data_IF_782305866090
#
_entry.id   IF_782305866090
#
_cell.length_a   1.000
_cell.length_b   1.000
_cell.length_c   1.000
_cell.angle_alpha   90.00
_cell.angle_beta   90.00
_cell.angle_gamma   90.00
#
_symmetry.space_group_name_H-M   'P 1'
#
loop_
_entity.id
_entity.type
_entity.pdbx_description
1 polymer ?
#
# COMPACT_ATOMS: atom_id res chain seq x y z
N UNK A 1 27.93 9.40 -4.76
CA UNK A 1 27.76 7.89 -4.47
C UNK A 1 26.68 7.50 -3.09
N UNK A 2 26.06 7.20 -3.12
CA UNK A 2 24.90 6.51 -2.45
C UNK A 2 23.56 7.27 -2.41
N UNK A 3 22.83 6.93 -3.94
CA UNK A 3 21.59 6.95 -3.01
C UNK A 3 20.63 6.00 -3.92
N UNK A 4 21.25 4.45 -3.17
CA UNK A 4 20.68 3.24 -3.68
C UNK A 4 20.50 2.14 -2.65
N UNK A 5 19.70 1.67 -2.13
CA UNK A 5 19.83 0.80 -0.92
C UNK A 5 18.53 1.31 -0.24
N UNK A 6 17.38 2.02 -0.62
CA UNK A 6 15.95 2.20 0.19
C UNK A 6 15.12 0.82 -0.28
N UNK A 7 15.59 -0.12 -1.02
CA UNK A 7 14.82 -0.91 -2.07
C UNK A 7 15.44 -2.12 -1.57
N UNK A 8 16.35 -2.98 -1.00
CA UNK A 8 16.76 -4.05 -0.25
C UNK A 8 15.62 -4.37 0.82
N UNK A 9 14.69 -3.36 1.46
CA UNK A 9 13.72 -3.82 2.61
C UNK A 9 12.00 -4.60 1.87
N UNK A 10 11.66 -3.41 0.96
CA UNK A 10 10.74 -4.18 0.26
C UNK A 10 11.36 -5.40 -0.48
N UNK A 11 12.30 -5.75 -0.41
CA UNK A 11 12.78 -6.93 -1.21
C UNK A 11 12.31 -8.15 -1.03
N UNK A 12 12.58 -8.02 0.58
CA UNK A 12 11.97 -9.50 1.79
C UNK A 12 10.53 -9.47 1.71
N UNK A 13 9.68 -8.51 1.97
CA UNK A 13 8.46 -9.08 2.06
C UNK A 13 7.79 -8.45 0.97
N UNK A 14 8.00 -8.07 0.33
CA UNK A 14 7.56 -8.34 -1.66
C UNK A 14 7.70 -9.56 -2.40
N UNK A 15 9.14 -10.10 -1.75
CA UNK A 15 9.96 -10.87 -2.56
C UNK A 15 9.62 -12.27 -2.72
N UNK A 16 8.48 -12.55 -1.68
CA UNK A 16 8.12 -14.38 -2.43
C UNK A 16 6.73 -13.85 -2.30
N UNK A 17 5.65 -12.20 -2.60
CA UNK A 17 4.97 -12.29 -2.59
C UNK A 17 3.89 -12.46 -4.21
N UNK A 18 5.43 -11.97 -5.02
CA UNK A 18 4.94 -11.88 -6.23
C UNK A 18 5.82 -13.44 -7.59
N UNK A 19 6.69 -14.36 -6.53
CA UNK A 19 6.84 -15.88 -7.37
C UNK A 19 5.94 -16.52 -6.54
N UNK A 20 5.42 -16.48 -5.33
CA UNK A 20 4.07 -17.47 -4.66
C UNK A 20 2.65 -17.43 -5.02
N UNK A 21 2.41 -16.50 -5.96
CA UNK A 21 1.38 -17.19 -6.04
C UNK A 21 1.18 -18.35 -6.61
N UNK A 22 0.70 -19.79 -5.66
CA UNK A 22 0.65 -20.29 -6.05
C UNK A 22 -0.76 -20.41 -7.07
N UNK A 23 -1.44 -19.24 -7.72
CA UNK A 23 -1.89 -18.94 -9.25
C UNK A 23 -1.07 -18.71 -10.31
N UNK A 24 -0.22 -18.94 -10.37
CA UNK A 24 0.92 -18.77 -11.46
C UNK A 24 1.01 -20.41 -12.31
N UNK A 25 1.69 -21.23 -11.30
CA UNK A 25 1.43 -22.53 -11.45
C UNK A 25 0.61 -23.46 -11.96
N UNK A 26 -0.49 -23.20 -11.28
CA UNK A 26 -2.36 -23.76 -11.43
C UNK A 26 -2.47 -23.69 -13.02
N UNK A 27 -2.34 -22.34 -13.15
CA UNK A 27 -3.29 -21.34 -14.01
C UNK A 27 -2.35 -21.50 -15.49
N UNK A 28 -0.97 -22.08 -15.66
CA UNK A 28 -0.07 -22.65 -16.83
C UNK A 28 -1.19 -23.34 -17.83
N UNK A 29 -1.24 -22.68 -18.88
CA UNK A 29 -2.09 -23.17 -20.04
C UNK A 29 -2.97 -24.40 -19.52
N UNK A 30 -4.17 -24.30 -20.32
CA UNK A 30 -4.89 -25.67 -20.33
C UNK A 30 -3.95 -26.51 -21.31
N UNK A 31 -4.13 -27.76 -21.19
CA UNK A 31 -3.74 -28.55 -22.08
C UNK A 31 -4.55 -28.36 -23.30
N UNK A 32 -3.82 -28.14 -24.30
CA UNK A 32 -4.07 -28.33 -25.75
C UNK A 32 -5.61 -29.04 -25.82
N UNK A 33 -6.41 -28.75 -25.84
CA UNK A 33 -7.46 -29.63 -25.93
C UNK A 33 -8.76 -29.56 -25.32
N UNK A 34 -8.95 -28.90 -24.16
CA UNK A 34 -9.90 -29.13 -22.98
C UNK A 34 -10.65 -27.69 -23.50
N UNK A 35 -12.04 -28.01 -24.00
CA UNK A 35 -13.38 -26.76 -24.35
C UNK A 35 -13.66 -26.34 -23.13
N UNK A 36 -13.68 -24.82 -23.01
CA UNK A 36 -14.11 -24.39 -21.75
C UNK A 36 -15.54 -24.93 -21.16
N UNK A 37 -15.43 -25.08 -20.30
CA UNK A 37 -17.14 -25.65 -19.67
C UNK A 37 -18.35 -24.61 -19.72
N UNK A 38 -19.27 -24.94 -20.15
CA UNK A 38 -19.77 -23.51 -20.47
C UNK A 38 -20.20 -23.15 -18.99
N UNK A 39 -19.93 -21.48 -18.98
CA UNK A 39 -19.84 -20.87 -17.77
C UNK A 39 -21.06 -20.18 -17.86
N UNK A 40 -21.58 -20.76 -16.83
CA UNK A 40 -23.18 -19.97 -15.90
C UNK A 40 -22.97 -19.17 -15.31
N UNK A 41 -22.10 -17.90 -15.51
CA UNK A 41 -22.63 -16.83 -14.48
C UNK A 41 -21.96 -15.54 -15.32
N UNK A 42 -22.05 -14.35 -15.61
CA UNK A 42 -21.54 -13.65 -16.32
C UNK A 42 -20.81 -12.62 -15.25
N UNK A 43 -21.17 -12.50 -13.84
CA UNK A 43 -21.02 -11.94 -12.61
C UNK A 43 -20.15 -12.36 -11.55
N UNK A 44 -18.62 -12.67 -11.49
CA UNK A 44 -17.93 -13.20 -11.22
C UNK A 44 -16.40 -12.36 -10.85
N UNK A 45 -16.63 -11.52 -10.00
CA UNK A 45 -15.35 -9.77 -9.94
C UNK A 45 -14.37 -10.69 -10.24
N UNK A 46 -13.78 -11.57 -9.63
CA UNK A 46 -12.78 -11.99 -9.77
C UNK A 46 -12.47 -12.72 -10.69
N UNK A 47 -13.24 -13.19 -11.88
CA UNK A 47 -13.00 -13.39 -12.95
C UNK A 47 -13.10 -12.21 -14.18
N UNK A 48 -13.44 -10.92 -13.95
CA UNK A 48 -12.62 -9.85 -14.49
C UNK A 48 -11.58 -9.56 -14.25
N UNK A 49 -11.35 -9.34 -13.10
CA UNK A 49 -9.33 -8.59 -13.00
C UNK A 49 -8.51 -9.95 -13.06
N UNK A 50 -8.60 -11.14 -13.14
CA UNK A 50 -7.63 -11.99 -13.49
C UNK A 50 -7.39 -11.95 -14.38
N UNK A 51 -7.82 -11.94 -15.66
CA UNK A 51 -7.34 -12.19 -17.37
C UNK A 51 -6.23 -10.20 -16.73
N UNK A 52 -6.39 -9.79 -16.66
CA UNK A 52 -5.76 -8.31 -16.24
C UNK A 52 -4.16 -8.76 -15.32
N UNK A 53 -4.69 -8.99 -14.44
CA UNK A 53 -3.48 -9.89 -13.21
C UNK A 53 -2.72 -10.78 -14.11
N UNK A 54 -3.46 -11.39 -14.76
CA UNK A 54 -1.79 -12.49 -15.68
C UNK A 54 -1.17 -11.54 -16.85
N UNK A 55 -1.99 -11.50 -17.07
CA UNK A 55 -0.68 -10.15 -18.56
C UNK A 55 0.06 -9.32 -17.55
N UNK A 56 -0.58 -8.85 -16.39
CA UNK A 56 0.59 -7.78 -15.83
C UNK A 56 1.87 -9.22 -15.08
N UNK A 57 1.42 -9.52 -14.35
CA UNK A 57 2.67 -10.97 -14.04
C UNK A 57 3.23 -11.94 -15.43
N UNK A 58 2.88 -11.73 -16.59
CA UNK A 58 3.63 -12.78 -17.69
C UNK A 58 4.96 -11.09 -18.38
N UNK A 59 4.23 -9.67 -17.84
CA UNK A 59 4.74 -8.45 -18.26
C UNK A 59 6.12 -8.48 -17.86
N UNK A 60 6.10 -8.86 -15.86
CA UNK A 60 7.15 -8.98 -15.22
C UNK A 60 8.11 -10.21 -15.44
N UNK A 61 7.24 -11.27 -15.83
CA UNK A 61 7.99 -12.53 -15.94
C UNK A 61 9.16 -12.23 -17.57
N UNK A 62 8.66 -11.38 -18.57
CA UNK A 62 9.23 -10.70 -19.63
C UNK A 62 10.27 -10.17 -19.64
N UNK A 63 9.90 -9.30 -17.90
CA UNK A 63 11.01 -7.89 -18.26
C UNK A 63 12.40 -9.04 -17.20
N UNK A 64 12.30 -9.53 -16.13
CA UNK A 64 12.64 -10.65 -15.45
C UNK A 64 13.78 -11.76 -16.44
N UNK A 65 13.50 -12.46 -17.84
CA UNK A 65 13.74 -13.25 -18.52
C UNK A 65 15.70 -12.25 -19.44
N UNK A 66 15.37 -10.57 -19.07
CA UNK A 66 16.76 -10.09 -19.25
C UNK A 66 17.81 -10.02 -18.38
N UNK A 67 17.48 -10.55 -17.02
CA UNK A 67 18.60 -10.71 -16.05
C UNK A 67 20.04 -10.06 -16.46
N UNK A 68 19.30 -8.87 -15.59
CA UNK A 68 20.66 -7.60 -15.71
C UNK A 68 21.18 -6.79 -16.95
N UNK A 69 20.12 -7.42 -18.14
CA UNK A 69 20.08 -6.78 -19.34
C UNK A 69 19.40 -5.39 -19.29
N UNK A 70 19.98 -4.56 -20.44
CA UNK A 70 18.88 -2.99 -21.05
C UNK A 70 17.95 -4.15 -21.93
N UNK A 71 16.39 -3.40 -21.40
CA UNK A 71 15.69 -4.07 -22.49
C UNK A 71 15.51 -3.16 -23.41
N UNK A 72 15.33 -3.90 -24.68
CA UNK A 72 15.10 -2.81 -25.47
C UNK A 72 13.76 -2.15 -26.12
N UNK A 73 13.66 -1.09 -25.99
CA UNK A 73 12.22 -0.26 -25.89
C UNK A 73 11.00 -1.18 -26.74
N UNK A 74 11.36 -1.16 -28.28
CA UNK A 74 10.78 -1.82 -29.32
C UNK A 74 10.12 -3.45 -28.69
N UNK A 75 10.82 -4.20 -27.29
CA UNK A 75 10.11 -5.13 -26.71
C UNK A 75 8.91 -4.66 -25.96
N UNK A 76 9.75 -4.30 -25.45
CA UNK A 76 8.15 -3.43 -24.61
C UNK A 76 7.28 -2.58 -24.69
N UNK A 77 7.51 -2.11 -26.15
CA UNK A 77 5.37 -1.53 -26.44
C UNK A 77 4.55 -2.26 -27.14
N UNK A 78 4.88 -3.54 -27.34
CA UNK A 78 3.52 -4.76 -27.52
C UNK A 78 3.41 -4.98 -26.38
N UNK A 79 3.90 -4.88 -24.61
CA UNK A 79 2.96 -4.73 -23.47
C UNK A 79 2.66 -3.91 -23.09
N UNK A 80 3.37 -2.49 -23.34
CA UNK A 80 2.80 -1.49 -23.01
C UNK A 80 0.65 -0.87 -23.73
N UNK A 81 1.11 -1.09 -25.20
CA UNK A 81 0.03 -1.51 -25.62
C UNK A 81 -1.24 -1.99 -24.69
N UNK A 82 -0.88 -3.86 -24.48
CA UNK A 82 -1.50 -5.00 -24.22
C UNK A 82 -2.24 -4.68 -22.73
N UNK A 83 -1.27 -4.40 -22.16
CA UNK A 83 -1.95 -3.61 -20.46
C UNK A 83 -2.73 -2.61 -20.63
N UNK A 84 -2.54 -1.60 -21.16
CA UNK A 84 -3.24 0.05 -21.49
C UNK A 84 -4.40 -0.95 -21.70
N UNK A 85 -4.54 -1.32 -22.91
CA UNK A 85 -6.24 -2.19 -23.39
C UNK A 85 -6.88 -2.65 -22.31
N UNK A 86 -6.09 -3.91 -21.64
CA UNK A 86 -6.80 -4.35 -20.51
C UNK A 86 -7.27 -3.31 -19.36
N UNK A 87 -6.44 -2.28 -18.82
CA UNK A 87 -6.73 -1.69 -17.79
C UNK A 87 -8.08 -0.48 -18.24
N UNK A 88 -8.17 -0.58 -19.39
CA UNK A 88 -9.45 0.62 -20.32
C UNK A 88 -10.61 -0.58 -20.14
N UNK A 89 -10.08 -1.63 -20.36
CA UNK A 89 -11.43 -3.00 -20.87
C UNK A 89 -12.17 -3.17 -19.46
N UNK A 90 -11.06 -2.92 -18.41
CA UNK A 90 -11.06 -3.58 -16.51
C UNK A 90 -12.24 -2.75 -16.52
N UNK A 91 -11.63 -1.14 -16.47
CA UNK A 91 -12.17 -0.44 -15.67
C UNK A 91 -13.61 0.17 -16.31
N UNK A 92 -14.35 -0.17 -17.78
CA UNK A 92 -14.93 0.10 -18.39
C UNK A 92 -15.86 -1.02 -17.71
N UNK A 93 -15.22 -1.95 -17.39
CA UNK A 93 -16.42 -3.71 -17.35
C UNK A 93 -17.20 -3.55 -15.66
N UNK A 94 -16.18 -2.65 -14.74
CA UNK A 94 -17.02 -1.89 -13.54
C UNK A 94 -17.08 -0.58 -13.70
N UNK A 95 -17.68 -0.55 -14.56
CA UNK A 95 -18.35 1.17 -14.64
C UNK A 95 -17.78 2.21 -14.16
N UNK A 96 -16.41 2.02 -14.06
CA UNK A 96 -15.16 3.55 -13.73
C UNK A 96 -14.83 4.01 -14.58
N UNK A 97 -14.99 5.30 -14.66
CA UNK A 97 -14.45 7.03 -15.37
C UNK A 97 -13.39 7.12 -14.93
N UNK A 98 -12.09 7.47 -16.02
CA UNK A 98 -10.70 7.71 -15.60
C UNK A 98 -10.31 8.94 -16.88
N UNK A 99 -9.40 9.66 -16.17
CA UNK A 99 -8.95 10.61 -16.97
C UNK A 99 -7.42 9.95 -17.42
N UNK A 100 -6.54 10.01 -18.57
CA UNK A 100 -5.37 9.49 -19.07
C UNK A 100 -4.31 10.78 -18.94
N UNK A 101 -3.34 10.39 -17.96
CA UNK A 101 -2.37 11.32 -17.88
C UNK A 101 -0.78 10.20 -18.50
N UNK A 102 -0.82 11.00 -19.04
CA UNK A 102 0.92 10.62 -19.80
C UNK A 102 2.02 10.66 -18.79
N UNK A 103 3.24 9.94 -18.64
CA UNK A 103 4.41 9.70 -17.32
C UNK A 103 5.28 9.47 -18.26
N UNK A 104 6.57 9.85 -18.04
CA UNK A 104 7.98 9.28 -18.50
C UNK A 104 8.35 9.08 -17.29
N UNK A 105 9.24 7.49 -17.40
CA UNK A 105 10.29 7.43 -16.24
C UNK A 105 11.22 6.83 -17.02
N UNK A 106 12.33 7.22 -16.86
CA UNK A 106 13.93 7.36 -17.53
C UNK A 106 14.99 6.16 -16.01
N UNK A 107 15.45 5.53 -16.30
CA UNK A 107 16.62 4.86 -15.84
C UNK A 107 16.05 4.05 -14.67
N UNK A 108 14.81 3.46 -15.11
CA UNK A 108 14.23 1.93 -14.38
C UNK A 108 15.01 0.57 -14.30
N UNK A 109 15.54 0.19 -13.06
CA UNK A 109 15.86 -1.03 -12.74
C UNK A 109 14.63 -1.82 -11.61
N UNK A 110 14.67 -2.92 -11.94
CA UNK A 110 14.16 -4.06 -11.94
C UNK A 110 14.65 -5.36 -11.81
N UNK A 111 15.02 -5.92 -10.55
CA UNK A 111 15.65 -6.83 -10.26
C UNK A 111 16.38 -7.15 -11.13
N UNK A 112 17.52 -6.09 -11.74
CA UNK A 112 18.95 -6.15 -12.28
C UNK A 112 18.48 -5.74 -13.68
N UNK A 113 17.17 -6.42 -13.94
CA UNK A 113 17.17 -5.74 -15.73
C UNK A 113 16.75 -3.89 -15.59
N UNK A 114 17.52 -3.55 -16.74
CA UNK A 114 16.91 -2.08 -16.89
C UNK A 114 16.53 -1.51 -18.24
N UNK A 115 15.56 -0.48 -17.80
CA UNK A 115 14.57 0.23 -18.82
C UNK A 115 15.14 1.54 -18.66
N UNK A 116 15.65 1.80 -19.84
CA UNK A 116 16.51 3.29 -19.86
C UNK A 116 15.39 4.24 -20.22
N UNK A 117 14.36 4.18 -20.74
CA UNK A 117 12.96 5.05 -21.11
C UNK A 117 11.50 4.13 -21.10
N UNK A 118 10.52 5.34 -20.48
CA UNK A 118 9.33 4.29 -20.45
C UNK A 118 8.47 5.92 -20.22
N UNK A 119 7.11 5.65 -21.47
CA UNK A 119 6.18 6.37 -21.50
C UNK A 119 5.21 5.69 -21.93
N UNK A 120 4.02 5.83 -20.70
CA UNK A 120 2.85 5.18 -20.37
C UNK A 120 1.97 5.89 -19.62
N UNK A 121 0.49 5.30 -20.05
CA UNK A 121 -0.89 6.02 -19.42
C UNK A 121 -0.90 5.97 -17.98
N UNK A 122 -1.09 6.64 -17.32
CA UNK A 122 -1.42 6.18 -16.02
C UNK A 122 -3.12 6.97 -15.85
N UNK A 123 -3.99 6.19 -15.21
CA UNK A 123 -5.70 6.29 -15.26
C UNK A 123 -5.85 6.85 -13.79
N UNK A 124 -6.41 8.08 -13.59
CA UNK A 124 -6.40 8.91 -12.81
C UNK A 124 -8.34 8.79 -12.78
N UNK A 125 -9.01 8.20 -11.67
CA UNK A 125 -9.92 7.74 -11.47
C UNK A 125 -11.01 9.15 -11.39
N UNK A 126 -11.98 9.29 -11.60
CA UNK A 126 -12.83 10.99 -12.13
C UNK A 126 -14.16 10.51 -11.55
N UNK A 127 -14.83 9.17 -11.98
CA UNK A 127 -15.98 8.76 -11.44
C UNK A 127 -16.43 7.62 -11.62
N UNK A 128 -17.86 7.30 -11.32
CA UNK A 128 -18.35 5.55 -11.33
C UNK A 128 -19.42 6.20 -11.89
N UNK A 129 -20.26 5.40 -12.92
CA UNK A 129 -21.28 5.56 -13.91
C UNK A 129 -22.54 4.60 -12.92
N UNK A 130 -22.10 3.11 -12.97
CA UNK A 130 -22.13 2.30 -12.46
C UNK A 130 -21.65 1.02 -11.36
N UNK A 131 -21.79 1.10 -9.91
CA UNK A 131 -20.75 0.32 -9.52
C UNK A 131 -20.89 -1.18 -9.56
N UNK A 132 -21.03 -1.74 -10.33
CA UNK A 132 -20.79 -3.68 -11.20
C UNK A 132 -20.15 -4.56 -9.69
N UNK A 133 -19.57 -4.13 -9.25
CA UNK A 133 -18.51 -5.14 -8.18
C UNK A 133 -18.03 -4.74 -7.47
N UNK A 134 -17.04 -5.11 -6.14
CA UNK A 134 -16.39 -4.78 -4.99
C UNK A 134 -15.44 -3.12 -5.53
N UNK A 135 -14.53 -3.32 -5.96
CA UNK A 135 -13.64 -2.40 -6.22
C UNK A 135 -14.22 -0.92 -6.97
N UNK A 136 -15.36 -1.62 -7.98
CA UNK A 136 -16.51 -0.24 -8.52
C UNK A 136 -17.32 0.51 -7.34
N UNK A 137 -17.61 -0.34 -6.28
CA UNK A 137 -17.94 0.25 -5.10
C UNK A 137 -17.16 0.82 -3.90
N UNK A 138 -15.81 0.29 -4.18
CA UNK A 138 -15.12 0.95 -3.61
C UNK A 138 -15.27 2.75 -4.18
N UNK A 139 -14.73 2.85 -5.05
CA UNK A 139 -14.31 4.14 -5.95
C UNK A 139 -15.70 5.24 -5.99
N UNK A 140 -16.57 4.16 -6.00
CA UNK A 140 -17.83 5.28 -5.64
C UNK A 140 -18.19 5.72 -4.22
N UNK A 141 -17.67 5.01 -3.37
CA UNK A 141 -17.86 5.25 -1.75
C UNK A 141 -16.81 6.43 -1.96
N UNK A 142 -15.34 6.19 -2.34
CA UNK A 142 -14.26 7.32 -2.55
C UNK A 142 -14.61 8.57 -2.93
N UNK A 143 -15.05 8.65 -3.74
CA UNK A 143 -15.50 9.46 -4.55
C UNK A 143 -16.75 10.31 -4.24
N UNK A 144 -17.70 9.92 -3.46
CA UNK A 144 -19.00 10.36 -2.90
C UNK A 144 -18.80 11.01 -1.13
N UNK A 145 -17.14 10.48 -0.98
CA UNK A 145 -16.59 11.13 0.75
C UNK A 145 -16.87 12.54 0.28
N UNK A 146 -17.08 13.61 1.04
CA UNK A 146 -16.78 15.02 1.17
C UNK A 146 -15.33 15.39 1.27
N UNK A 147 -15.21 14.37 2.76
CA UNK A 147 -13.72 14.35 3.34
C UNK A 147 -12.77 13.97 1.95
N UNK A 148 -12.93 13.64 1.08
CA UNK A 148 -11.72 12.96 0.10
C UNK A 148 -11.96 13.39 -1.59
N UNK A 149 -12.40 14.65 -1.54
CA UNK A 149 -12.75 14.96 -3.02
C UNK A 149 -11.77 16.07 -3.31
N UNK A 150 -10.63 16.21 -2.82
CA UNK A 150 -9.14 16.31 -3.39
C UNK A 150 -8.65 15.40 -3.87
N UNK A 151 -8.90 13.77 -3.41
CA UNK A 151 -7.91 12.98 -3.47
C UNK A 151 -7.87 12.33 -4.51
N UNK A 152 -6.58 12.30 -5.30
CA UNK A 152 -6.89 11.75 -6.56
C UNK A 152 -6.08 9.96 -6.41
N UNK A 153 -7.21 9.28 -7.00
CA UNK A 153 -6.99 7.85 -6.78
C UNK A 153 -6.02 7.50 -8.76
N UNK A 154 -4.85 7.04 -8.30
CA UNK A 154 -4.60 6.96 -9.41
C UNK A 154 -3.65 5.45 -9.56
N UNK A 155 -4.49 4.86 -10.53
CA UNK A 155 -4.08 3.69 -11.19
C UNK A 155 -2.33 3.89 -11.97
N UNK A 156 -1.75 3.26 -11.48
CA UNK A 156 -0.27 2.82 -12.47
C UNK A 156 0.04 1.49 -12.91
N UNK A 157 -0.50 0.81 -13.75
CA UNK A 157 -0.13 -0.63 -14.41
C UNK A 157 1.79 -0.71 -13.95
N UNK A 158 2.39 -0.25 -14.09
CA UNK A 158 3.84 -0.42 -13.89
C UNK A 158 4.20 -0.03 -12.36
N UNK A 159 3.41 0.34 -11.84
CA UNK A 159 3.94 1.01 -10.38
C UNK A 159 4.62 -0.06 -9.73
N UNK A 160 5.22 -1.24 -9.72
CA UNK A 160 5.95 -1.89 -9.49
C UNK A 160 7.49 -1.94 -9.86
N UNK A 161 7.73 -0.94 -11.25
CA UNK A 161 8.91 -1.34 -11.96
C UNK A 161 9.97 -0.22 -11.16
N UNK A 162 8.92 0.55 -10.69
CA UNK A 162 9.95 2.07 -10.09
C UNK A 162 9.42 2.72 -8.62
N UNK A 163 9.05 1.72 -7.68
CA UNK A 163 8.35 1.82 -6.46
C UNK A 163 8.62 0.66 -5.71
N UNK A 164 9.45 -0.42 -6.99
CA UNK A 164 9.66 -1.46 -5.85
C UNK A 164 8.34 -3.02 -5.81
N UNK A 165 8.18 -3.81 -4.67
CA UNK A 165 6.82 -4.80 -4.88
C UNK A 165 5.75 -4.30 -3.98
N UNK A 166 5.33 -2.92 -3.71
CA UNK A 166 4.29 -2.33 -3.35
C UNK A 166 2.88 -2.35 -4.21
N UNK A 167 2.11 -2.69 -3.21
CA UNK A 167 0.66 -2.85 -4.02
C UNK A 167 -0.05 -1.33 -4.67
N UNK A 168 0.23 -0.71 -3.59
CA UNK A 168 -0.05 0.94 -3.72
C UNK A 168 0.39 1.58 -2.73
N UNK A 169 0.53 3.12 -2.11
CA UNK A 169 1.01 4.21 -1.43
C UNK A 169 0.24 5.28 -1.39
N UNK A 170 0.07 5.68 -0.28
CA UNK A 170 -0.24 7.35 -0.61
C UNK A 170 0.63 8.20 -0.66
N UNK A 171 0.76 8.88 -1.50
CA UNK A 171 1.61 10.51 -1.30
C UNK A 171 0.90 11.79 -0.88
N UNK A 172 1.21 12.15 0.26
CA UNK A 172 1.26 13.42 0.69
C UNK A 172 1.11 14.85 0.02
N UNK A 173 2.47 14.82 -0.60
CA UNK A 173 2.55 16.09 -1.67
C UNK A 173 1.76 16.13 -2.34
N UNK A 174 1.27 15.24 -3.35
CA UNK A 174 0.63 15.52 -4.45
C UNK A 174 -0.71 14.90 -3.71
N UNK A 175 -1.11 14.54 -2.58
CA UNK A 175 -2.61 14.17 -2.69
C UNK A 175 -3.04 13.04 -3.30
N UNK A 176 -2.49 12.00 -3.52
CA UNK A 176 -2.62 10.97 -4.35
C UNK A 176 -2.50 9.47 -3.98
N UNK A 177 -3.43 8.86 -4.00
CA UNK A 177 -2.88 7.53 -3.78
C UNK A 177 -2.82 6.44 -4.85
N UNK A 178 -1.90 5.91 -5.07
CA UNK A 178 -1.01 5.10 -6.38
C UNK A 178 -1.88 3.18 -5.76
N UNK A 179 -2.18 2.82 -6.70
CA UNK A 179 -2.32 1.90 -6.86
C UNK A 179 -2.11 0.75 -8.13
N UNK A 180 -1.55 -0.48 -7.71
CA UNK A 180 -1.52 -1.31 -9.30
C UNK A 180 -2.86 -2.28 -9.12
N UNK A 181 -2.89 -3.43 -10.27
CA UNK A 181 -3.73 -4.32 -10.59
C UNK A 181 -3.47 -5.78 -9.10
N UNK A 182 -2.00 -5.45 -8.92
CA UNK A 182 -2.44 -6.33 -7.85
C UNK A 182 -3.15 -5.86 -5.85
N UNK A 183 -3.31 -4.58 -6.14
CA UNK A 183 -4.62 -4.25 -5.41
C UNK A 183 -5.52 -4.39 -5.39
N UNK A 184 -6.53 -4.11 -6.81
CA UNK A 184 -7.37 -4.63 -7.19
C UNK A 184 -7.95 -6.10 -6.85
N UNK A 185 -6.61 -7.08 -7.74
CA UNK A 185 -6.84 -8.93 -7.08
C UNK A 185 -6.96 -8.85 -6.27
N UNK A 186 -6.27 -7.97 -5.17
CA UNK A 186 -6.18 -8.68 -3.59
C UNK A 186 -7.86 -8.84 -2.78
N UNK A 187 -8.10 -7.23 -3.11
CA UNK A 187 -9.56 -6.91 -2.97
C UNK A 187 -10.17 -7.36 -3.20
N UNK A 188 -10.50 -8.28 -4.38
CA UNK A 188 -11.20 -8.98 -5.36
C UNK A 188 -11.22 -10.53 -4.54
N UNK A 189 -10.33 -11.18 -4.41
CA UNK A 189 -9.85 -12.37 -3.98
C UNK A 189 -9.73 -12.84 -2.46
N UNK A 190 -9.91 -11.71 -1.26
CA UNK A 190 -10.09 -11.43 -0.35
C UNK A 190 -8.53 -11.51 0.47
N UNK A 191 -7.56 -11.06 -0.84
CA UNK A 191 -6.34 -11.86 0.38
C UNK A 191 -5.82 -10.41 0.60
N UNK A 192 -6.24 -9.23 0.90
CA UNK A 192 -6.21 -7.85 1.40
C UNK A 192 -6.61 -7.15 0.66
N UNK A 193 -6.72 -5.70 1.57
CA UNK A 193 -7.60 -4.59 0.80
C UNK A 193 -6.66 -3.11 1.33
N UNK A 194 -5.13 -3.31 0.47
CA UNK A 194 -4.69 -2.23 0.20
C UNK A 194 -5.27 -1.03 0.02
N UNK A 195 -6.73 -0.96 -0.33
CA UNK A 195 -7.17 0.40 -0.93
C UNK A 195 -7.96 1.18 -0.02
N UNK A 196 -8.13 0.43 1.30
CA UNK A 196 -8.89 1.13 2.36
C UNK A 196 -7.38 1.18 3.25
N UNK A 197 -6.86 0.03 2.75
CA UNK A 197 -5.44 0.23 3.69
C UNK A 197 -4.61 1.70 3.58
N UNK A 198 -4.49 2.10 2.65
CA UNK A 198 -3.56 3.63 1.86
C UNK A 198 -4.59 4.43 2.02
N UNK A 199 -6.08 4.60 2.04
CA UNK A 199 -7.27 5.57 1.99
C UNK A 199 -7.86 5.57 3.84
N UNK A 200 -6.83 4.75 4.58
CA UNK A 200 -7.21 4.91 6.08
C UNK A 200 -5.37 6.29 6.25
N UNK A 201 -4.42 5.86 5.28
CA UNK A 201 -3.35 7.09 5.76
C UNK A 201 -3.79 8.48 5.20
N UNK A 202 -4.52 8.00 4.04
CA UNK A 202 -5.00 9.75 3.85
C UNK A 202 -6.14 10.13 4.64
N UNK A 203 -6.93 9.81 5.15
CA UNK A 203 -7.86 10.01 6.44
C UNK A 203 -7.09 10.81 7.70
N UNK A 204 -5.88 9.21 7.62
CA UNK A 204 -5.43 10.39 9.28
C UNK A 204 -4.04 11.49 8.80
N UNK A 205 -3.98 11.37 7.78
CA UNK A 205 -3.24 12.37 7.20
C UNK A 205 -4.39 13.73 7.31
N UNK A 206 -5.75 13.99 6.77
CA UNK A 206 -6.34 15.10 6.58
C UNK A 206 -6.77 15.18 8.18
N UNK A 207 -7.03 14.46 8.82
CA UNK A 207 -6.92 14.48 10.54
C UNK A 207 -5.76 15.35 10.89
N UNK A 208 -4.57 14.95 10.24
CA UNK A 208 -3.83 15.99 10.84
C UNK A 208 -3.91 17.13 10.58
N UNK A 209 -4.09 17.58 9.46
CA UNK A 209 -4.12 18.93 8.70
C UNK A 209 -5.27 19.48 9.39
N UNK A 210 -6.39 19.25 9.38
CA UNK A 210 -7.00 19.78 10.32
C UNK A 210 -6.98 20.09 12.10
N UNK A 211 -5.77 19.89 12.27
CA UNK A 211 -5.00 19.49 13.65
C UNK A 211 -5.63 18.62 14.68
N UNK A 212 -6.60 17.61 14.54
CA UNK A 212 -7.09 16.38 14.91
C UNK A 212 -6.12 15.72 15.62
N UNK A 213 -6.42 14.88 16.88
CA UNK A 213 -4.63 14.26 17.18
C UNK A 213 -5.34 13.07 16.83
N UNK A 214 -3.88 12.26 15.94
CA UNK A 214 -3.73 10.92 15.16
C UNK A 214 -2.48 10.51 15.20
N UNK A 215 -2.73 9.63 15.02
CA UNK A 215 -1.25 8.65 15.22
C UNK A 215 -0.42 8.81 13.86
N UNK A 216 -0.69 9.17 12.50
CA UNK A 216 0.25 10.07 11.37
C UNK A 216 0.67 10.53 11.91
N UNK A 217 0.70 11.96 13.03
CA UNK A 217 1.39 12.83 13.92
C UNK A 217 2.57 12.33 14.23
N UNK A 218 3.02 10.95 14.24
CA UNK A 218 4.04 10.46 15.35
C UNK A 218 4.67 9.45 14.11
N UNK A 219 6.08 9.89 13.81
CA UNK A 219 6.88 8.82 12.72
C UNK A 219 8.21 8.25 13.30
N UNK A 220 8.31 7.61 14.06
CA UNK A 220 9.87 6.74 14.81
C UNK A 220 10.97 6.69 13.35
N UNK A 221 11.77 6.47 13.86
CA UNK A 221 13.12 6.27 12.90
C UNK A 221 14.23 5.59 13.59
N UNK A 222 15.09 4.54 13.22
CA UNK A 222 15.86 4.63 13.09
C UNK A 222 17.59 5.03 12.35
N UNK A 223 18.84 4.52 13.08
CA UNK A 223 19.50 5.03 12.76
C UNK A 223 20.40 4.06 11.94
N UNK A 224 19.67 2.44 12.61
CA UNK A 224 20.27 1.39 11.85
C UNK A 224 19.55 0.68 10.97
N UNK A 225 20.08 0.39 9.76
CA UNK A 225 19.13 -0.54 9.47
C UNK A 225 19.26 -1.90 9.32
N UNK A 226 17.78 -2.99 9.34
CA UNK A 226 17.70 -4.13 9.77
C UNK A 226 17.10 -4.39 8.73
N UNK A 227 16.61 -5.98 7.94
CA UNK A 227 16.18 -6.69 7.23
C UNK A 227 14.28 -6.78 7.61
N UNK A 228 13.96 -6.14 8.56
CA UNK A 228 12.99 -6.05 9.09
C UNK A 228 11.81 -5.17 8.69
N UNK A 229 10.81 -5.52 8.41
CA UNK A 229 9.48 -4.21 7.98
C UNK A 229 9.54 -3.44 9.03
N UNK A 230 9.56 -2.29 8.33
CA UNK A 230 9.65 -0.87 9.31
C UNK A 230 10.75 -0.58 10.58
N UNK A 231 11.50 -1.48 10.26
CA UNK A 231 13.18 -1.02 11.46
C UNK A 231 13.38 0.18 10.36
N UNK A 232 13.64 0.88 9.60
CA UNK A 232 14.29 2.15 9.39
C UNK A 232 13.21 2.88 9.73
N UNK A 233 12.17 3.09 9.60
CA UNK A 233 10.76 4.19 10.08
C UNK A 233 9.75 3.58 10.08
N UNK A 234 8.62 3.73 10.81
CA UNK A 234 7.92 3.40 11.66
C UNK A 234 6.33 4.90 11.54
N UNK A 235 5.70 5.44 10.87
CA UNK A 235 4.57 6.13 10.94
C UNK A 235 3.63 5.58 11.82
N UNK A 236 3.24 6.31 12.59
CA UNK A 236 2.23 5.38 14.23
C UNK A 236 0.81 4.94 13.32
N UNK A 237 0.25 5.76 12.49
CA UNK A 237 -0.97 5.03 11.98
C UNK A 237 -0.93 3.67 11.25
N UNK A 238 -0.10 3.11 10.88
CA UNK A 238 0.73 1.58 10.09
C UNK A 238 -0.40 1.05 11.09
N UNK A 239 -0.18 1.39 12.41
CA UNK A 239 -0.84 0.20 13.35
C UNK A 239 -2.21 0.05 13.43
N UNK A 240 -2.66 1.13 13.21
CA UNK A 240 -4.25 1.20 12.98
C UNK A 240 -4.48 0.72 11.40
N UNK A 241 -4.16 0.93 10.16
CA UNK A 241 -4.24 0.18 9.26
C UNK A 241 -4.15 -1.12 9.35
N UNK A 242 -2.54 -1.91 9.96
CA UNK A 242 -2.26 -3.51 10.06
C UNK A 242 -3.68 -3.96 11.03
N UNK A 243 -4.22 -3.04 11.77
CA UNK A 243 -5.77 -3.75 12.74
C UNK A 243 -6.46 -3.52 11.91
N UNK A 244 -6.90 -2.65 10.55
CA UNK A 244 -8.15 -2.63 10.16
C UNK A 244 -8.36 -3.69 8.59
N UNK A 245 -6.71 -4.53 8.66
CA UNK A 245 -6.74 -5.23 7.87
C UNK A 245 -6.58 -6.50 8.49
N UNK A 246 -6.43 -7.03 9.57
CA UNK A 246 -6.81 -8.24 10.47
C UNK A 246 -8.40 -8.22 10.40
N UNK A 247 -9.31 -7.27 10.68
CA UNK A 247 -10.72 -7.29 11.03
C UNK A 247 -11.20 -7.68 9.17
N UNK A 248 -10.53 -6.92 8.04
CA UNK A 248 -10.60 -7.26 6.45
C UNK A 248 -10.66 -8.99 6.48
N UNK A 249 -9.72 -9.33 6.95
CA UNK A 249 -9.00 -10.84 6.95
C UNK A 249 -9.89 -12.02 7.54
N UNK A 250 -10.38 -11.43 8.33
CA UNK A 250 -11.47 -11.94 9.43
C UNK A 250 -12.96 -12.40 8.92
N UNK A 251 -13.08 -10.86 8.54
CA UNK A 251 -14.35 -11.11 8.91
C UNK A 251 -15.51 -10.60 8.13
N UNK A 252 -14.38 -9.84 6.13
CA UNK A 252 -14.95 -9.71 5.09
C UNK A 252 -14.37 -10.52 4.12
N UNK A 253 -12.79 -10.75 4.04
CA UNK A 253 -12.81 -11.90 2.94
C UNK A 253 -13.48 -12.74 3.37
N UNK A 254 -13.79 -13.73 4.44
CA UNK A 254 -14.52 -14.98 3.71
C UNK A 254 -15.38 -15.06 3.16
N UNK A 255 -16.51 -13.71 3.20
CA UNK A 255 -17.61 -13.52 2.06
C UNK A 255 -16.88 -13.51 0.81
N UNK A 256 -15.91 -13.23 0.04
CA UNK A 256 -15.55 -13.08 -0.89
C UNK A 256 -15.27 -14.36 -1.66
N UNK A 257 -14.66 -15.75 -0.48
CA UNK A 257 -14.47 -17.06 -1.66
C UNK A 257 -15.49 -17.40 -2.22
N UNK A 258 -16.91 -16.72 -2.02
CA UNK A 258 -18.16 -16.87 -3.41
C UNK A 258 -17.88 -16.86 -4.68
N UNK A 259 -16.98 -15.27 -4.68
CA UNK A 259 -16.02 -15.52 -6.00
C UNK A 259 -15.46 -16.16 -6.31
N UNK A 260 -14.94 -17.43 -5.72
CA UNK A 260 -14.06 -18.49 -6.48
C UNK A 260 -14.67 -19.84 -6.83
N UNK A 261 -14.65 -20.31 -8.07
CA UNK A 261 -15.35 -20.95 -8.42
C UNK A 261 -14.73 -22.43 -8.51
N UNK A 262 -13.48 -22.58 -7.96
CA UNK A 262 -12.34 -23.89 -8.08
C UNK A 262 -12.12 -24.24 -6.94
N UNK A 263 -12.57 -25.38 -5.86
CA UNK A 263 -12.06 -25.63 -4.80
C UNK A 263 -10.87 -25.90 -4.96
N UNK A 264 -10.16 -26.00 -5.36
CA UNK A 264 -8.31 -26.14 -5.50
C UNK A 264 -7.86 -24.84 -5.13
N UNK A 265 -8.42 -23.96 -5.76
CA UNK A 265 -7.83 -22.91 -5.46
C UNK A 265 -8.55 -21.72 -4.69
N UNK A 266 -9.76 -22.21 -4.15
CA UNK A 266 -10.81 -22.26 -2.71
C UNK A 266 -9.43 -22.18 -1.51
N UNK A 267 -8.99 -23.80 -1.23
CA UNK A 267 -8.45 -23.95 -0.51
C UNK A 267 -6.78 -22.84 -0.19
N UNK A 268 -5.98 -22.93 -1.17
CA UNK A 268 -4.94 -22.13 -1.16
C UNK A 268 -5.27 -20.98 -1.09
N UNK A 269 -6.38 -20.20 -1.39
CA UNK A 269 -6.49 -18.54 -1.39
C UNK A 269 -6.72 -18.63 0.46
N UNK A 270 -7.75 -19.92 0.77
CA UNK A 270 -7.76 -19.71 2.44
C UNK A 270 -5.68 -20.14 3.16
N UNK A 271 -4.96 -20.80 2.56
CA UNK A 271 -3.95 -21.11 2.62
C UNK A 271 -3.27 -19.77 3.18
N UNK A 272 -3.25 -18.85 1.89
CA UNK A 272 -2.65 -17.08 1.71
C UNK A 272 -3.36 -16.53 2.69
N UNK A 273 -4.70 -16.37 2.60
CA UNK A 273 -5.35 -15.46 3.76
C UNK A 273 -4.90 -15.75 5.27
N UNK A 274 -4.88 -16.97 5.40
CA UNK A 274 -4.44 -16.97 6.30
C UNK A 274 -2.87 -17.10 6.79
N UNK A 275 -1.90 -17.09 6.17
CA UNK A 275 -0.55 -16.99 6.53
C UNK A 275 -0.32 -14.85 6.86
N UNK A 276 -1.26 -14.34 5.55
CA UNK A 276 -1.40 -12.92 5.43
C UNK A 276 -1.77 -12.47 7.02
N UNK A 277 -2.97 -12.89 7.60
CA UNK A 277 -3.54 -12.65 8.95
C UNK A 277 -2.79 -13.13 9.79
N UNK A 278 -2.02 -14.49 9.95
CA UNK A 278 -0.83 -14.44 11.28
C UNK A 278 0.49 -13.36 10.91
N UNK A 279 1.03 -12.90 9.68
CA UNK A 279 1.83 -12.20 9.18
C UNK A 279 1.45 -10.19 9.84
N UNK A 280 -0.40 -10.13 9.86
CA UNK A 280 -0.46 -8.87 10.10
C UNK A 280 -0.36 -8.71 11.89
N UNK A 281 -0.87 -9.71 12.46
CA UNK A 281 -1.02 -10.11 13.52
C UNK A 281 0.62 -10.07 14.58
N UNK A 282 1.34 -10.83 13.67
CA UNK A 282 2.57 -10.61 14.25
C UNK A 282 3.04 -9.08 14.11
N UNK A 283 3.01 -8.64 13.11
CA UNK A 283 3.74 -7.03 12.99
C UNK A 283 2.86 -6.47 13.79
N UNK A 284 1.23 -6.14 14.11
CA UNK A 284 0.55 -5.27 15.27
C UNK A 284 1.15 -5.47 16.20
N UNK A 285 1.46 -7.01 16.48
CA UNK A 285 1.98 -7.44 18.10
C UNK A 285 3.54 -6.39 18.28
N UNK A 286 4.14 -6.43 17.54
CA UNK A 286 5.61 -6.00 17.54
C UNK A 286 5.74 -4.35 17.08
N UNK A 287 4.66 -3.92 16.52
CA UNK A 287 4.98 -2.37 16.36
C UNK A 287 4.22 -1.91 17.35
N UNK A 288 2.95 -2.50 18.56
CA UNK A 288 2.87 -1.80 19.22
C UNK A 288 3.82 -1.78 20.58
N UNK A 289 3.96 -3.22 20.44
CA UNK A 289 5.51 -2.85 21.87
C UNK A 289 6.72 -2.21 21.75
N UNK A 290 6.94 -2.00 20.51
CA UNK A 290 8.17 -0.71 19.91
C UNK A 290 7.34 0.28 20.07
N UNK A 291 6.17 0.64 19.95
CA UNK A 291 5.96 1.97 19.56
C UNK A 291 5.71 2.28 21.37
N UNK A 292 4.85 1.56 22.24
CA UNK A 292 4.59 1.56 23.46
C UNK A 292 6.03 1.89 24.30
N UNK A 293 7.13 0.88 23.76
CA UNK A 293 8.81 1.13 25.06
C UNK A 293 9.19 2.52 24.51
N UNK A 294 9.14 2.52 23.48
CA UNK A 294 9.60 4.36 22.94
C UNK A 294 8.91 5.56 23.48
N UNK A 295 7.88 5.81 23.24
CA UNK A 295 6.68 6.48 23.54
C UNK A 295 6.91 6.55 25.13
N UNK A 296 6.29 5.82 25.74
CA UNK A 296 6.64 5.70 26.90
C UNK A 296 7.97 6.53 27.34
N UNK A 297 9.15 6.07 26.91
CA UNK A 297 10.37 6.75 27.61
C UNK A 297 10.59 8.14 27.14
N UNK A 298 10.03 8.29 25.74
CA UNK A 298 10.35 9.57 25.10
C UNK A 298 9.19 10.39 26.28
N UNK A 299 8.19 9.95 26.86
CA UNK A 299 7.47 10.65 27.39
C UNK A 299 7.66 11.42 29.18
N UNK A 300 8.62 9.98 29.76
CA UNK A 300 9.15 10.24 30.63
C UNK A 300 10.33 11.63 30.52
N UNK A 301 10.99 11.56 29.48
CA UNK A 301 11.95 12.80 29.30
C UNK A 301 11.95 13.76 28.33
N UNK A 302 10.94 13.72 27.93
CA UNK A 302 10.61 14.70 27.15
C UNK A 302 10.95 16.22 27.46
N UNK A 303 10.93 17.04 28.81
CA UNK A 303 11.40 17.94 28.79
C UNK A 303 12.76 17.80 29.04
N UNK A 304 13.51 17.15 28.74
CA UNK A 304 15.30 17.02 28.94
C UNK A 304 15.84 16.96 27.50
N UNK A 305 15.10 16.29 26.97
CA UNK A 305 15.68 15.95 25.24
C UNK A 305 15.47 17.16 24.43
N UNK A 306 16.35 17.33 23.96
CA UNK A 306 16.89 18.80 22.79
C UNK A 306 15.80 18.19 21.88
N UNK A 307 15.13 19.54 21.22
CA UNK A 307 14.18 19.61 20.53
C UNK A 307 14.58 20.61 19.21
N UNK A 308 14.33 20.43 18.23
CA UNK A 308 14.75 20.94 16.76
C UNK A 308 13.28 20.72 15.96
N UNK A 309 12.44 21.94 16.50
CA UNK A 309 11.40 22.63 15.93
C UNK A 309 10.93 23.44 14.27
N UNK A 310 10.54 23.10 13.68
CA UNK A 310 10.73 23.74 12.76
C UNK A 310 9.35 24.15 11.83
N UNK A 311 9.39 25.16 11.07
CA UNK A 311 7.52 25.21 10.43
C UNK A 311 8.18 24.35 9.06
N UNK A 312 7.48 23.53 8.80
CA UNK A 312 6.61 22.46 7.53
C UNK A 312 7.10 22.99 6.06
N UNK A 313 8.06 22.88 5.40
CA UNK A 313 8.07 23.53 3.87
C UNK A 313 6.97 23.71 3.12
N UNK A 314 6.85 21.97 3.11
CA UNK A 314 4.81 21.99 2.68
C UNK A 314 4.10 21.82 2.52
N UNK A 315 3.64 21.74 3.79
CA UNK A 315 2.46 22.02 4.63
C UNK A 315 2.52 22.90 5.81
N UNK A 316 1.04 23.84 6.26
CA UNK A 316 1.20 24.04 7.32
C UNK A 316 1.48 23.60 8.50
N UNK A 317 2.51 22.77 8.85
CA UNK A 317 2.73 21.87 9.87
C UNK A 317 3.67 22.72 10.52
N UNK A 318 3.88 22.27 11.67
CA UNK A 318 5.27 22.17 12.35
C UNK A 318 6.09 21.35 12.67
N UNK A 319 7.39 21.01 12.72
CA UNK A 319 7.67 19.51 12.66
C UNK A 319 8.83 19.50 13.77
N UNK A 320 8.65 18.83 14.96
CA UNK A 320 9.58 18.67 16.01
C UNK A 320 10.50 17.26 15.51
N UNK A 321 11.89 17.19 15.94
CA UNK A 321 12.86 16.24 16.08
C UNK A 321 13.45 16.11 17.39
N UNK A 322 13.46 14.73 17.47
CA UNK A 322 14.18 14.97 19.06
C UNK A 322 15.63 14.26 19.01
N UNK A 323 16.46 14.87 19.81
CA UNK A 323 17.84 13.64 20.18
C UNK A 323 17.88 12.63 20.31
N UNK A 324 18.84 11.58 20.01
CA UNK A 324 17.79 10.22 19.80
C UNK A 324 17.81 9.80 21.43
N UNK A 325 17.08 8.39 21.43
CA UNK A 325 16.82 8.31 22.95
C UNK A 325 17.59 7.05 22.78
N UNK A 326 18.49 6.49 23.76
CA UNK A 326 19.50 5.43 23.86
C UNK A 326 19.11 4.23 24.53
N UNK A 327 19.63 3.30 23.66
CA UNK A 327 19.08 1.64 24.11
C UNK A 327 17.79 1.22 23.64
N UNK A 328 17.13 2.05 22.52
CA UNK A 328 15.45 1.41 22.02
C UNK A 328 15.71 1.37 20.69
N UNK A 329 15.12 0.13 20.04
CA UNK A 329 15.02 0.21 18.11
C UNK A 329 14.94 1.13 17.41
N UNK A 330 14.31 2.00 18.03
CA UNK A 330 14.01 3.08 17.18
C UNK A 330 14.79 4.46 18.20
N UNK A 331 16.11 5.45 17.59
CA UNK A 331 16.46 6.04 18.55
C UNK A 331 15.42 7.71 18.01
N UNK A 332 15.42 7.92 17.16
CA UNK A 332 14.58 9.11 16.67
C UNK A 332 13.13 9.27 16.88
N UNK A 333 12.30 10.13 16.77
CA UNK A 333 10.96 10.40 16.52
C UNK A 333 10.92 12.12 15.63
N UNK A 334 9.91 11.62 14.39
CA UNK A 334 9.69 13.76 14.00
C UNK A 334 8.21 12.74 14.43
N UNK A 335 7.69 14.41 15.13
CA UNK A 335 6.11 14.81 15.36
C UNK A 335 5.63 16.00 14.90
N UNK A 336 4.41 15.67 14.35
CA UNK A 336 4.10 16.63 13.36
C UNK A 336 2.56 17.12 13.97
N UNK A 337 2.28 18.60 14.24
CA UNK A 337 0.90 19.05 14.53
C UNK A 337 0.80 21.07 14.09
N UNK A 338 -0.04 20.88 13.57
CA UNK A 338 -0.22 22.11 12.95
C UNK A 338 0.23 23.52 14.00
N UNK A 339 0.61 24.51 13.36
CA UNK A 339 0.87 25.62 13.93
C UNK A 339 -0.30 26.44 14.12
N UNK A 340 -1.20 26.17 15.38
CA UNK A 340 -2.00 26.72 16.53
C UNK A 340 -1.53 27.43 17.66
N UNK A 341 -1.75 28.20 18.85
CA UNK A 341 -1.71 28.59 19.64
C UNK A 341 -1.12 27.76 21.00
N UNK A 342 -0.04 28.22 21.41
CA UNK A 342 0.43 26.96 22.53
C UNK A 342 2.35 26.96 22.06
N UNK A 343 2.56 26.05 23.22
CA UNK A 343 4.19 25.93 22.79
C UNK A 343 4.47 24.70 22.41
N UNK A 344 5.30 24.01 21.54
CA UNK A 344 5.66 23.43 20.62
C UNK A 344 5.74 21.88 22.17
N UNK A 345 6.31 22.09 23.18
CA UNK A 345 6.90 21.14 23.90
C UNK A 345 5.49 20.67 24.62
N UNK A 346 4.43 21.40 24.57
CA UNK A 346 3.06 21.39 25.14
C UNK A 346 2.22 20.35 24.34
N UNK A 347 2.15 20.60 22.88
CA UNK A 347 1.53 19.72 22.16
C UNK A 347 2.03 18.74 22.19
N UNK A 348 3.35 18.28 21.76
CA UNK A 348 3.79 17.08 22.09
C UNK A 348 3.64 16.85 23.08
N UNK A 349 3.38 17.07 24.50
CA UNK A 349 3.12 16.10 25.92
C UNK A 349 1.74 15.47 25.35
N UNK A 350 1.05 16.38 24.72
CA UNK A 350 -0.69 15.79 24.01
C UNK A 350 -0.78 14.55 23.67
N UNK A 351 -0.12 15.32 22.51
CA UNK A 351 -0.19 14.42 21.69
C UNK A 351 0.55 12.66 21.55
N UNK A 352 1.71 13.09 22.69
CA UNK A 352 2.21 11.62 23.27
C UNK A 352 1.20 10.63 24.20
N UNK A 353 0.29 11.79 25.19
CA UNK A 353 -0.11 11.34 26.18
C UNK A 353 -1.65 10.91 25.55
N UNK A 354 -1.93 11.21 24.28
CA UNK A 354 -2.94 10.98 23.33
C UNK A 354 -2.83 9.49 22.84
N UNK A 355 -1.48 9.77 22.04
CA UNK A 355 -1.11 8.50 21.16
C UNK A 355 -1.00 7.28 22.43
N UNK A 356 -0.62 7.20 23.43
CA UNK A 356 -0.03 6.43 24.19
C UNK A 356 -1.72 5.83 24.89
N UNK A 357 -2.69 6.15 25.30
CA UNK A 357 -3.71 6.29 25.53
C UNK A 357 -4.01 5.16 24.45
N UNK A 358 -4.63 5.43 22.94
CA UNK A 358 -4.48 5.20 21.84
C UNK A 358 -3.86 4.06 21.78
N UNK A 359 -2.80 3.79 21.85
CA UNK A 359 -2.05 2.45 21.32
C UNK A 359 -2.43 1.10 22.62
N UNK A 360 -2.58 1.73 24.18
CA UNK A 360 -2.77 0.76 25.26
C UNK A 360 -4.37 0.20 24.61
N UNK A 361 -5.28 1.37 24.01
CA UNK A 361 -6.88 0.52 23.54
C UNK A 361 -6.48 -0.36 22.48
N UNK A 362 -5.69 -0.49 21.31
CA UNK A 362 -5.42 -1.50 20.73
C UNK A 362 -4.86 -2.57 21.36
N UNK A 363 -4.04 -2.49 22.31
CA UNK A 363 -3.05 -3.73 23.04
C UNK A 363 -3.89 -4.07 23.48
N UNK A 364 -5.15 -3.87 23.43
CA UNK A 364 -6.88 -4.92 24.79
C UNK A 364 -7.42 -5.45 23.74
N UNK A 365 -7.48 -4.88 22.42
CA UNK A 365 -8.47 -5.78 21.17
C UNK A 365 -7.82 -6.61 20.46
N UNK A 366 -6.16 -6.90 20.89
CA UNK A 366 -5.57 -8.02 20.12
C UNK A 366 -5.73 -9.42 21.05
#
# INVERSE_FOLDING_TARGET
MKKHVSTLLYFILGFCFVFFTGLSTTYAKPKRGEKPAPISSVNNPLEIVKPFSNLTADFYDFVLRYNGRLIPGKDLQPWLTKIQNSAEDYFNSIGVQYEIQMVKREDLEFQGSFIEKLSYPLFIISGVSEARESNGQFFEKVLSDSRLQNLKLVFDPFLPLWSGPIQGFFEPSSNSLYFSVTALSYRTGGLGDTLEHELRHVLENESLLKGSLTLAAITLMADQRTPEVYSDFLRLDEIETHLLDIEFLTEKSPQLEENVLDKGSLKRLREERNKNLEFKKETVQRLLKNSLRYLSKLRENISTIAMNCRADDLLPLRVCKTSGITGESYDRVEIRFPATPGTDLQKMKELLDWSLQRLLLYQHSL
#
